data_IF_223166910500
#
_entry.id   IF_223166910500
#
_cell.length_a   1.000
_cell.length_b   1.000
_cell.length_c   1.000
_cell.angle_alpha   90.00
_cell.angle_beta   90.00
_cell.angle_gamma   90.00
#
_symmetry.space_group_name_H-M   'P 1'
#
loop_
_entity.id
_entity.type
_entity.pdbx_description
1 polymer ?
#
# COMPACT_ATOMS: atom_id res chain seq x y z
N UNK A 1 43.75 37.31 -50.50
CA UNK A 1 42.23 36.32 -49.61
C UNK A 1 41.41 37.02 -50.69
N UNK A 2 40.58 36.08 -50.93
CA UNK A 2 39.69 36.14 -52.12
C UNK A 2 38.56 36.04 -51.14
N UNK A 3 37.61 36.90 -50.87
CA UNK A 3 36.29 37.29 -50.21
C UNK A 3 35.06 36.34 -51.05
N UNK A 4 35.20 35.27 -50.94
CA UNK A 4 34.35 34.29 -51.47
C UNK A 4 32.77 34.64 -50.57
N UNK A 5 32.11 35.51 -50.76
CA UNK A 5 31.31 35.99 -49.91
C UNK A 5 29.89 35.48 -50.78
N UNK A 6 30.05 34.32 -50.72
CA UNK A 6 28.57 33.18 -51.18
C UNK A 6 27.56 34.17 -50.59
N UNK A 7 26.41 34.45 -51.45
CA UNK A 7 25.37 34.94 -50.74
C UNK A 7 24.46 34.61 -50.12
N UNK A 8 24.50 33.18 -50.17
CA UNK A 8 23.80 32.10 -49.86
C UNK A 8 23.96 31.26 -48.52
N UNK A 9 25.23 31.90 -47.79
CA UNK A 9 25.72 30.71 -46.83
C UNK A 9 25.62 31.99 -45.60
N UNK A 10 24.98 31.15 -44.78
CA UNK A 10 24.83 32.07 -43.39
C UNK A 10 26.07 32.71 -42.53
N UNK A 11 26.39 33.47 -42.12
CA UNK A 11 27.53 33.64 -41.48
C UNK A 11 27.11 33.64 -40.02
N UNK A 12 25.81 33.74 -39.62
CA UNK A 12 25.61 34.29 -37.76
C UNK A 12 24.76 33.02 -37.75
N UNK A 13 24.99 32.73 -36.47
CA UNK A 13 24.42 31.18 -36.05
C UNK A 13 22.73 32.29 -35.35
N UNK A 14 21.52 31.26 -35.37
CA UNK A 14 20.19 31.76 -35.16
C UNK A 14 20.34 31.31 -33.50
N UNK A 15 19.61 32.75 -32.72
CA UNK A 15 19.47 32.51 -31.85
C UNK A 15 18.64 31.50 -30.81
N UNK A 16 18.43 30.45 -29.92
CA UNK A 16 18.10 29.92 -29.61
C UNK A 16 16.43 30.07 -29.41
N UNK A 17 15.23 29.44 -30.03
CA UNK A 17 13.93 30.05 -29.91
C UNK A 17 13.58 28.78 -29.35
N UNK A 18 12.86 28.91 -28.75
CA UNK A 18 11.87 28.13 -27.75
C UNK A 18 11.05 27.51 -29.17
N UNK A 19 10.87 26.05 -28.74
CA UNK A 19 9.81 24.94 -30.16
C UNK A 19 8.44 25.92 -29.99
N UNK A 20 7.78 25.61 -30.96
CA UNK A 20 6.45 26.73 -31.32
C UNK A 20 5.69 25.15 -30.88
N UNK A 21 4.17 26.75 -30.11
CA UNK A 21 3.93 25.40 -29.54
C UNK A 21 3.32 24.47 -29.72
N UNK A 22 2.72 23.91 -31.25
CA UNK A 22 2.33 22.51 -31.38
C UNK A 22 3.58 21.86 -31.31
N UNK A 23 4.39 21.57 -31.18
CA UNK A 23 6.00 21.11 -30.96
C UNK A 23 6.16 20.68 -29.84
N UNK A 24 6.11 21.52 -28.51
CA UNK A 24 5.55 21.23 -27.24
C UNK A 24 5.11 20.65 -26.42
N UNK A 25 5.27 20.30 -25.28
CA UNK A 25 4.12 20.23 -24.40
C UNK A 25 2.96 19.21 -24.10
N UNK A 26 1.88 19.83 -23.66
CA UNK A 26 0.63 18.84 -23.88
C UNK A 26 0.48 18.97 -24.99
N UNK A 27 0.22 19.74 -26.14
CA UNK A 27 -0.35 20.20 -27.64
C UNK A 27 0.24 18.45 -28.25
N UNK A 28 1.53 18.75 -28.48
CA UNK A 28 2.34 18.04 -29.06
C UNK A 28 1.96 16.92 -28.39
N UNK A 29 1.93 16.20 -27.50
CA UNK A 29 1.39 14.81 -26.61
C UNK A 29 -0.27 14.55 -27.24
N UNK A 30 -1.03 15.54 -27.11
CA UNK A 30 -2.19 15.06 -27.57
C UNK A 30 -2.13 14.60 -29.34
N UNK A 31 -1.28 15.63 -29.88
CA UNK A 31 -1.01 14.92 -31.61
C UNK A 31 -1.00 14.01 -31.46
N UNK A 32 -0.03 13.70 -30.84
CA UNK A 32 1.03 11.86 -30.85
C UNK A 32 0.58 11.03 -30.57
N UNK A 33 -0.64 11.35 -29.39
CA UNK A 33 -1.15 10.41 -28.81
C UNK A 33 -2.24 9.78 -29.12
N UNK A 34 -3.28 10.48 -29.22
CA UNK A 34 -5.14 11.10 -28.97
C UNK A 34 -5.39 11.09 -30.39
N UNK A 35 -4.59 12.05 -31.43
CA UNK A 35 -4.98 12.14 -32.92
C UNK A 35 -4.11 11.79 -33.79
N UNK A 36 -3.06 10.76 -33.41
CA UNK A 36 -2.33 10.51 -34.54
C UNK A 36 -2.27 9.26 -35.65
N UNK A 37 -3.99 9.13 -35.56
CA UNK A 37 -4.24 8.55 -36.71
C UNK A 37 -5.95 8.33 -36.57
N UNK A 38 -6.70 8.62 -38.13
CA UNK A 38 -7.76 8.44 -37.86
C UNK A 38 -8.77 7.17 -36.83
N UNK A 39 -8.51 6.11 -36.66
CA UNK A 39 -8.58 5.44 -35.57
C UNK A 39 -8.43 5.80 -34.10
N UNK A 40 -7.09 6.19 -33.75
CA UNK A 40 -6.82 6.83 -32.25
C UNK A 40 -8.05 8.04 -32.65
N UNK A 41 -8.43 8.96 -33.76
CA UNK A 41 -9.15 9.88 -33.36
C UNK A 41 -10.25 9.64 -32.93
N UNK A 42 -11.28 8.48 -33.40
CA UNK A 42 -12.52 7.86 -33.48
C UNK A 42 -12.36 6.75 -31.95
N UNK A 43 -11.60 6.53 -31.90
CA UNK A 43 -11.78 5.76 -30.37
C UNK A 43 -11.44 6.83 -29.43
N UNK A 44 -10.42 7.46 -29.54
CA UNK A 44 -10.46 8.99 -28.63
C UNK A 44 -11.93 9.47 -28.47
N UNK A 45 -13.02 9.87 -29.25
CA UNK A 45 -13.82 10.56 -29.64
C UNK A 45 -15.18 9.45 -28.81
N UNK A 46 -14.80 8.28 -28.96
CA UNK A 46 -15.53 7.28 -28.48
C UNK A 46 -15.71 7.21 -26.82
N UNK A 47 -14.41 7.20 -26.49
CA UNK A 47 -13.92 6.97 -24.99
C UNK A 47 -14.48 8.30 -24.63
N UNK A 48 -14.51 9.29 -25.09
CA UNK A 48 -14.87 11.04 -24.79
C UNK A 48 -16.48 10.75 -24.57
N UNK A 49 -16.91 10.24 -25.75
CA UNK A 49 -18.35 9.89 -25.17
C UNK A 49 -19.19 8.78 -24.34
N UNK A 50 -18.26 7.73 -24.51
CA UNK A 50 -19.01 7.02 -23.19
C UNK A 50 -18.46 7.64 -21.70
N UNK A 51 -17.61 8.13 -21.41
CA UNK A 51 -17.24 8.74 -20.21
C UNK A 51 -18.20 9.73 -19.97
N UNK A 52 -18.28 10.39 -21.05
CA UNK A 52 -19.37 11.57 -21.10
C UNK A 52 -20.78 11.02 -20.49
N UNK A 53 -21.36 10.22 -21.36
CA UNK A 53 -22.58 9.51 -21.30
C UNK A 53 -22.48 8.73 -19.44
N UNK A 54 -21.30 8.31 -18.94
CA UNK A 54 -21.19 7.52 -17.89
C UNK A 54 -21.60 8.59 -16.45
N UNK A 55 -20.75 9.85 -16.95
CA UNK A 55 -20.59 11.14 -16.17
C UNK A 55 -22.51 11.92 -15.84
N UNK A 56 -22.74 11.96 -16.89
CA UNK A 56 -24.15 12.54 -17.00
C UNK A 56 -25.30 11.61 -16.33
N UNK A 57 -24.94 10.21 -16.84
CA UNK A 57 -26.32 9.50 -15.95
C UNK A 57 -26.00 9.12 -14.59
N UNK A 58 -24.48 9.06 -14.72
CA UNK A 58 -24.39 8.39 -12.65
C UNK A 58 -24.37 9.96 -11.78
N UNK A 59 -24.36 11.45 -12.28
CA UNK A 59 -24.14 12.21 -11.76
C UNK A 59 -25.55 13.24 -11.01
N UNK A 60 -26.50 12.45 -11.61
CA UNK A 60 -27.51 13.12 -10.37
C UNK A 60 -27.91 12.14 -9.12
N UNK A 61 -27.54 10.93 -9.64
CA UNK A 61 -27.38 9.71 -8.40
C UNK A 61 -26.32 10.44 -7.57
N UNK A 62 -25.13 10.57 -7.64
CA UNK A 62 -24.19 11.68 -6.49
C UNK A 62 -24.74 12.55 -6.27
N UNK A 63 -24.68 13.83 -7.18
CA UNK A 63 -25.16 15.14 -6.62
C UNK A 63 -26.28 15.41 -5.74
N UNK A 64 -27.16 14.91 -6.23
CA UNK A 64 -28.65 14.90 -5.43
C UNK A 64 -28.43 14.13 -4.24
N UNK A 65 -27.69 13.36 -3.82
CA UNK A 65 -27.25 12.53 -2.30
C UNK A 65 -27.60 13.34 -1.29
N UNK A 66 -28.46 12.44 -0.12
CA UNK A 66 -29.26 12.92 0.89
C UNK A 66 -28.44 12.26 1.76
N UNK A 67 -27.49 13.06 3.13
CA UNK A 67 -26.73 12.52 3.61
C UNK A 67 -27.17 12.41 5.06
N UNK A 68 -28.51 13.30 5.49
CA UNK A 68 -29.24 13.15 6.47
C UNK A 68 -31.01 13.21 6.14
N UNK A 69 -31.10 11.79 7.15
CA UNK A 69 -32.46 11.15 6.89
C UNK A 69 -32.28 9.85 8.14
N UNK A 70 -33.33 10.02 8.88
CA UNK A 70 -33.67 8.79 9.85
C UNK A 70 -34.02 7.56 9.21
N UNK A 71 -34.80 7.46 7.85
CA UNK A 71 -35.06 6.05 7.55
C UNK A 71 -34.95 6.21 5.82
N UNK A 72 -34.58 5.19 4.97
CA UNK A 72 -35.14 4.92 3.71
C UNK A 72 -35.78 5.64 3.20
N UNK A 73 -37.11 5.57 3.94
CA UNK A 73 -38.70 6.55 2.99
C UNK A 73 -38.45 7.68 3.52
N UNK A 74 -37.78 8.30 4.03
CA UNK A 74 -37.91 9.87 4.12
C UNK A 74 -36.85 10.21 3.21
N UNK A 75 -35.58 9.54 3.13
CA UNK A 75 -34.87 9.68 1.96
C UNK A 75 -35.57 9.90 0.37
N UNK A 76 -36.51 8.68 0.36
CA UNK A 76 -37.09 8.82 -0.78
C UNK A 76 -38.33 10.02 -0.76
N UNK A 77 -38.91 10.46 0.00
CA UNK A 77 -39.66 11.68 0.58
C UNK A 77 -38.96 12.99 -0.21
N UNK A 78 -37.99 13.26 0.58
CA UNK A 78 -36.95 14.29 0.15
C UNK A 78 -36.72 14.05 -0.88
N UNK A 79 -36.31 13.14 -1.68
CA UNK A 79 -35.73 12.85 -3.29
C UNK A 79 -37.46 13.22 -4.10
N UNK A 80 -38.18 13.35 -3.65
CA UNK A 80 -39.39 14.11 -4.56
C UNK A 80 -39.25 13.12 -6.21
N UNK A 81 -39.22 12.01 -6.53
CA UNK A 81 -38.99 11.65 -7.63
C UNK A 81 -37.73 11.98 -8.28
N UNK A 82 -36.82 12.79 -7.97
CA UNK A 82 -35.61 12.99 -8.62
C UNK A 82 -34.47 11.56 -8.32
N UNK A 83 -33.73 11.43 -9.30
CA UNK A 83 -32.59 10.36 -8.97
C UNK A 83 -31.27 11.03 -8.26
N UNK A 84 -31.36 10.19 -7.11
CA UNK A 84 -30.37 10.58 -5.98
C UNK A 84 -30.09 9.23 -5.03
N UNK A 85 -28.93 9.35 -3.96
CA UNK A 85 -28.36 8.40 -3.54
C UNK A 85 -28.79 8.69 -2.21
N UNK A 86 -28.93 7.56 -1.22
CA UNK A 86 -29.35 7.67 -0.20
C UNK A 86 -27.78 7.30 0.77
N UNK A 87 -27.20 8.65 0.97
CA UNK A 87 -25.75 8.35 1.60
C UNK A 87 -26.16 8.61 3.21
N UNK A 88 -27.22 8.76 3.73
CA UNK A 88 -27.30 8.89 5.23
C UNK A 88 -27.28 7.44 5.98
N UNK A 89 -27.40 5.97 5.13
CA UNK A 89 -27.17 4.63 5.88
C UNK A 89 -25.69 4.55 5.51
N UNK A 90 -24.55 5.64 4.85
CA UNK A 90 -23.35 5.16 4.84
C UNK A 90 -22.80 6.13 5.96
N UNK A 91 -23.36 7.68 6.40
CA UNK A 91 -23.24 7.93 7.76
C UNK A 91 -23.45 7.05 9.03
N UNK A 92 -24.45 6.46 9.17
CA UNK A 92 -24.99 6.04 10.45
C UNK A 92 -23.81 4.20 10.67
N UNK A 93 -23.73 4.08 9.44
CA UNK A 93 -22.95 2.30 9.39
C UNK A 93 -22.00 2.87 9.01
N UNK A 94 -21.14 3.80 8.89
CA UNK A 94 -20.02 4.28 8.61
C UNK A 94 -18.56 3.40 9.46
N UNK A 95 -19.22 3.67 11.28
CA UNK A 95 -17.80 3.16 12.17
C UNK A 95 -18.48 1.48 12.00
N UNK A 96 -19.60 0.83 11.35
CA UNK A 96 -19.15 -0.52 11.04
C UNK A 96 -18.21 -0.88 9.49
N UNK A 97 -18.38 0.10 8.90
CA UNK A 97 -17.52 -0.41 7.46
C UNK A 97 -16.15 -0.56 7.76
N UNK A 98 -15.91 0.19 8.94
CA UNK A 98 -14.72 0.85 8.78
C UNK A 98 -13.98 -0.31 9.94
N UNK A 99 -14.86 -0.19 10.93
CA UNK A 99 -14.35 -1.05 12.37
C UNK A 99 -14.55 -2.75 12.56
N UNK A 100 -16.01 -3.15 11.61
CA UNK A 100 -16.34 -4.10 11.82
C UNK A 100 -17.62 -4.25 13.06
N UNK A 101 -18.89 -5.25 12.93
CA UNK A 101 -19.87 -4.91 13.57
C UNK A 101 -19.55 -4.98 15.47
N UNK A 102 -18.59 -5.77 15.89
CA UNK A 102 -18.05 -5.98 17.23
C UNK A 102 -17.16 -5.39 17.75
N UNK A 103 -16.60 -4.81 17.37
CA UNK A 103 -15.18 -3.59 17.94
C UNK A 103 -15.42 -2.85 18.65
N UNK A 104 -15.59 -2.99 20.24
CA UNK A 104 -15.57 -1.81 21.00
C UNK A 104 -15.27 -0.18 20.79
N UNK A 105 -16.34 0.48 20.47
CA UNK A 105 -16.68 1.65 20.33
C UNK A 105 -15.30 2.47 21.16
N UNK A 106 -15.56 2.31 22.52
CA UNK A 106 -13.93 3.44 23.27
C UNK A 106 -12.71 3.00 22.61
N UNK A 107 -12.60 2.06 21.85
CA UNK A 107 -11.73 1.31 21.56
C UNK A 107 -10.97 1.87 20.07
N UNK A 108 -11.79 2.45 18.78
CA UNK A 108 -11.70 2.57 17.87
C UNK A 108 -10.11 3.74 17.67
N UNK A 109 -9.78 4.53 18.47
CA UNK A 109 -8.46 4.96 18.47
C UNK A 109 -6.97 3.90 18.61
N UNK A 110 -7.33 2.57 18.76
CA UNK A 110 -6.57 1.75 18.58
C UNK A 110 -6.27 1.95 16.99
N UNK A 111 -6.88 1.31 16.41
CA UNK A 111 -7.15 0.80 14.88
C UNK A 111 -6.53 2.09 14.14
N UNK A 112 -6.94 3.69 14.21
CA UNK A 112 -6.66 4.64 14.01
C UNK A 112 -5.26 4.84 14.14
N UNK A 113 -5.15 4.90 15.34
CA UNK A 113 -3.36 5.05 15.73
C UNK A 113 -2.64 4.10 14.53
N UNK A 114 -2.91 2.76 14.40
CA UNK A 114 -2.47 1.85 13.74
C UNK A 114 -2.27 2.46 12.03
N UNK A 115 -3.09 2.93 11.58
CA UNK A 115 -3.37 3.47 10.15
C UNK A 115 -2.35 4.69 9.85
N UNK A 116 -1.95 5.48 11.30
CA UNK A 116 -1.53 6.97 10.79
C UNK A 116 -0.76 6.28 11.05
N UNK A 117 0.17 5.10 11.88
CA UNK A 117 1.58 5.08 11.75
C UNK A 117 1.86 4.09 10.40
N UNK A 118 0.57 3.33 10.09
CA UNK A 118 0.73 2.97 8.71
C UNK A 118 1.15 4.19 7.85
N UNK A 119 0.92 5.33 7.57
CA UNK A 119 1.29 6.04 6.60
C UNK A 119 2.32 6.77 6.89
N UNK A 120 2.65 6.80 8.29
CA UNK A 120 4.12 7.29 8.58
C UNK A 120 4.96 5.71 8.02
N UNK A 121 4.70 4.57 8.69
CA UNK A 121 5.54 3.32 8.23
C UNK A 121 5.61 3.52 6.26
N UNK A 122 4.55 3.63 5.67
CA UNK A 122 4.97 3.93 4.13
C UNK A 122 5.34 5.32 3.44
N UNK A 123 5.54 5.74 4.38
CA UNK A 123 6.06 8.25 3.53
C UNK A 123 7.68 6.86 3.54
N UNK A 124 8.60 6.65 4.21
CA UNK A 124 10.08 6.36 3.75
C UNK A 124 10.31 5.58 2.23
N UNK A 125 9.45 4.87 2.20
CA UNK A 125 9.01 3.86 0.93
C UNK A 125 8.62 4.60 -0.03
N UNK A 126 7.40 5.25 0.08
CA UNK A 126 6.86 6.27 -0.96
C UNK A 126 7.88 7.11 -1.25
N UNK A 127 8.50 8.21 -0.78
CA UNK A 127 9.35 9.27 -0.40
C UNK A 127 10.68 9.07 -0.40
N UNK A 128 11.38 9.21 -1.45
CA UNK A 128 13.12 8.67 -1.43
C UNK A 128 13.67 9.89 -0.93
N UNK A 129 13.10 10.82 -1.14
CA UNK A 129 13.97 11.78 -0.07
C UNK A 129 13.59 12.28 1.35
N UNK A 130 13.04 11.28 2.27
CA UNK A 130 13.11 10.93 3.21
C UNK A 130 14.00 10.48 4.03
N UNK A 131 14.45 10.85 5.30
CA UNK A 131 15.28 9.86 6.13
C UNK A 131 15.63 8.58 5.91
N UNK A 132 16.87 7.82 5.48
CA UNK A 132 16.43 6.54 5.47
C UNK A 132 16.81 5.62 6.89
N UNK A 133 16.91 6.57 8.29
CA UNK A 133 16.75 5.81 9.49
C UNK A 133 14.83 5.68 10.00
N UNK A 134 14.16 6.28 8.85
CA UNK A 134 12.20 6.06 9.16
C UNK A 134 12.13 4.70 8.59
N UNK A 135 13.09 4.09 7.46
CA UNK A 135 12.96 2.62 7.57
C UNK A 135 12.98 1.83 8.53
N UNK A 136 13.67 2.22 9.44
CA UNK A 136 13.55 0.84 10.77
C UNK A 136 12.46 1.41 11.40
N UNK A 137 11.55 2.15 11.33
CA UNK A 137 10.51 2.18 11.87
C UNK A 137 9.29 1.43 10.62
N UNK A 138 9.39 1.46 9.43
CA UNK A 138 8.61 0.52 8.83
C UNK A 138 8.75 -1.08 8.91
N UNK A 139 10.18 -1.63 9.87
CA UNK A 139 10.69 -2.84 10.54
C UNK A 139 9.95 -3.49 11.37
N UNK A 140 9.41 -2.53 12.31
CA UNK A 140 8.99 -2.13 13.75
C UNK A 140 7.38 -2.79 13.33
N UNK A 141 6.79 -1.37 12.63
CA UNK A 141 5.33 -1.78 12.68
C UNK A 141 4.71 -2.60 12.32
N UNK A 142 4.55 -3.54 11.46
CA UNK A 142 4.07 -4.93 11.80
C UNK A 142 3.49 -5.64 13.13
N UNK A 143 4.82 -5.63 13.85
CA UNK A 143 4.54 -6.38 15.28
C UNK A 143 3.83 -5.14 16.54
N UNK A 144 3.98 -3.96 15.98
CA UNK A 144 3.49 -2.46 16.60
C UNK A 144 1.82 -2.51 16.38
N UNK A 145 1.74 -2.55 15.06
CA UNK A 145 0.24 -2.40 14.51
C UNK A 145 -0.35 -3.92 15.32
N UNK A 146 -0.04 -5.25 15.10
CA UNK A 146 -0.45 -6.41 15.80
C UNK A 146 -0.98 -6.27 17.08
N UNK A 147 0.08 -5.66 17.96
CA UNK A 147 -0.50 -5.53 19.19
C UNK A 147 -1.39 -4.12 19.83
N UNK A 148 -1.21 -3.31 18.89
CA UNK A 148 -2.29 -2.34 18.99
C UNK A 148 -3.41 -2.60 18.56
N UNK A 149 -3.97 -3.57 17.78
CA UNK A 149 -5.03 -4.31 17.14
C UNK A 149 -5.95 -5.18 17.72
N UNK A 150 -4.63 -6.32 18.48
CA UNK A 150 -5.19 -7.57 19.02
C UNK A 150 -5.23 -6.90 20.81
N UNK A 151 -4.65 -5.99 20.99
CA UNK A 151 -4.24 -5.88 22.46
C UNK A 151 -3.34 -6.93 22.83
N UNK A 152 -3.56 -7.17 24.43
CA UNK A 152 -2.59 -8.03 25.12
C UNK A 152 -1.48 -7.30 25.60
N UNK A 153 -0.19 -8.25 25.89
CA UNK A 153 0.91 -7.11 26.40
C UNK A 153 2.02 -6.61 25.09
N UNK A 154 2.53 -5.89 25.32
CA UNK A 154 3.26 -5.46 24.42
C UNK A 154 4.48 -6.26 24.05
N UNK A 155 5.04 -7.07 24.84
CA UNK A 155 5.81 -8.38 24.90
C UNK A 155 5.79 -9.64 24.19
N UNK A 156 4.97 -9.68 23.66
CA UNK A 156 4.74 -10.70 22.47
C UNK A 156 5.08 -9.70 21.24
N UNK A 157 4.73 -8.46 20.92
CA UNK A 157 4.99 -7.65 19.97
C UNK A 157 6.70 -7.76 19.93
N UNK A 158 7.52 -7.44 21.05
CA UNK A 158 8.88 -7.03 21.28
C UNK A 158 9.42 -8.45 21.42
N UNK A 159 9.14 -9.53 21.88
CA UNK A 159 9.98 -11.27 21.44
C UNK A 159 9.82 -11.41 20.27
N UNK A 160 8.21 -11.55 19.34
CA UNK A 160 8.37 -12.05 18.29
C UNK A 160 9.09 -10.84 17.06
N UNK A 161 9.36 -9.58 17.73
CA UNK A 161 10.65 -8.72 16.81
C UNK A 161 12.28 -9.06 16.94
N UNK A 162 12.24 -9.09 18.33
CA UNK A 162 13.81 -9.53 18.74
C UNK A 162 14.23 -10.98 18.73
N UNK A 163 12.80 -11.93 18.46
CA UNK A 163 13.05 -13.84 18.41
C UNK A 163 13.56 -13.70 16.40
N UNK A 164 12.83 -12.64 15.27
CA UNK A 164 13.01 -12.78 14.18
C UNK A 164 14.61 -11.82 13.84
N UNK A 165 14.75 -10.42 14.51
CA UNK A 165 16.13 -9.87 14.33
C UNK A 165 17.44 -11.45 15.10
N UNK A 166 17.25 -11.88 16.12
CA UNK A 166 18.11 -12.68 16.57
C UNK A 166 18.54 -14.26 15.82
N UNK A 167 16.89 -14.84 14.88
CA UNK A 167 16.92 -15.60 13.64
C UNK A 167 17.76 -14.95 12.65
N UNK A 168 17.48 -13.61 11.66
CA UNK A 168 18.47 -12.96 11.25
C UNK A 168 19.44 -12.92 11.35
N UNK A 169 20.53 -12.39 12.70
CA UNK A 169 21.60 -12.47 13.15
C UNK A 169 22.32 -13.98 13.57
N UNK A 170 21.87 -15.00 13.39
CA UNK A 170 22.23 -16.48 13.48
C UNK A 170 22.19 -16.77 11.69
N UNK A 171 21.41 -16.16 11.02
CA UNK A 171 21.26 -16.51 9.58
C UNK A 171 22.96 -16.20 9.21
N UNK A 172 22.82 -14.67 9.12
CA UNK A 172 24.04 -14.03 9.11
C UNK A 172 25.36 -14.57 9.56
N UNK A 173 25.39 -14.81 10.55
CA UNK A 173 26.59 -15.45 11.42
C UNK A 173 27.04 -17.16 10.61
N UNK A 174 26.22 -17.88 10.54
CA UNK A 174 26.43 -19.39 9.85
C UNK A 174 26.09 -19.17 8.79
N UNK A 175 25.57 -18.58 7.99
CA UNK A 175 25.32 -18.67 6.51
C UNK A 175 27.26 -18.42 5.41
N UNK A 176 27.55 -18.12 6.27
CA UNK A 176 29.14 -18.15 5.70
C UNK A 176 29.92 -19.37 5.70
N UNK A 177 29.44 -20.71 5.93
CA UNK A 177 30.03 -21.74 5.71
C UNK A 177 29.07 -22.17 4.83
N UNK A 178 27.52 -22.73 5.00
CA UNK A 178 26.62 -23.25 3.94
C UNK A 178 25.06 -22.45 4.14
N UNK A 179 25.10 -21.94 2.70
CA UNK A 179 23.61 -21.10 3.12
C UNK A 179 22.33 -21.97 4.13
N UNK A 180 22.25 -22.95 3.35
CA UNK A 180 21.67 -24.49 3.90
C UNK A 180 21.26 -24.08 5.50
N UNK A 181 22.39 -24.64 6.11
CA UNK A 181 23.21 -24.86 7.54
C UNK A 181 22.62 -23.51 8.15
N UNK A 182 23.29 -22.27 7.44
CA UNK A 182 22.27 -21.20 8.19
C UNK A 182 20.91 -20.77 8.40
N UNK A 183 20.27 -21.22 7.28
CA UNK A 183 18.61 -21.47 7.66
C UNK A 183 18.23 -22.14 8.29
N UNK A 184 18.56 -23.36 8.24
CA UNK A 184 18.33 -24.06 9.59
C UNK A 184 18.46 -23.79 11.01
N UNK A 185 19.63 -23.60 11.18
CA UNK A 185 20.04 -22.45 12.40
C UNK A 185 19.06 -21.74 13.30
N UNK A 186 18.80 -20.46 11.47
CA UNK A 186 18.50 -19.51 11.87
C UNK A 186 16.64 -19.45 12.39
N UNK A 187 16.21 -21.26 11.61
CA UNK A 187 14.86 -21.15 12.25
C UNK A 187 14.74 -22.02 13.61
N UNK A 188 15.61 -22.20 13.74
CA UNK A 188 15.74 -23.43 15.48
C UNK A 188 15.98 -22.28 16.28
N UNK A 189 16.71 -21.49 15.87
CA UNK A 189 17.45 -19.98 17.00
C UNK A 189 16.18 -19.56 17.25
N UNK A 190 15.31 -18.72 16.22
CA UNK A 190 14.41 -18.20 16.47
C UNK A 190 12.79 -18.94 16.88
N UNK A 191 12.55 -19.76 16.56
CA UNK A 191 11.74 -20.92 17.39
C UNK A 191 11.77 -21.36 18.36
N UNK A 192 13.27 -21.54 18.97
CA UNK A 192 13.51 -21.35 20.80
C UNK A 192 13.47 -20.25 21.30
N UNK A 193 13.90 -19.08 20.88
CA UNK A 193 13.70 -17.86 21.13
C UNK A 193 12.18 -17.35 21.43
N UNK A 194 11.31 -17.49 20.50
CA UNK A 194 9.85 -17.59 20.60
C UNK A 194 9.28 -18.55 21.60
N UNK A 195 9.92 -19.93 22.03
CA UNK A 195 9.27 -20.31 22.26
C UNK A 195 9.51 -20.17 24.27
N UNK A 196 10.36 -19.63 24.43
CA UNK A 196 10.99 -19.06 26.12
C UNK A 196 10.41 -17.98 26.31
N UNK A 197 10.44 -16.60 25.27
CA UNK A 197 9.76 -15.78 25.80
C UNK A 197 8.14 -15.71 25.54
N UNK A 198 7.90 -16.86 25.18
CA UNK A 198 6.33 -17.26 25.12
C UNK A 198 5.92 -17.29 26.69
N UNK A 199 6.67 -18.38 27.44
CA UNK A 199 6.71 -18.38 28.89
C UNK A 199 6.83 -16.70 29.98
N UNK A 200 7.71 -16.22 29.23
CA UNK A 200 8.27 -14.52 30.13
C UNK A 200 6.87 -13.83 29.77
N UNK A 201 6.26 -14.04 28.37
CA UNK A 201 5.30 -13.05 28.35
C UNK A 201 3.52 -13.18 29.02
N UNK A 202 3.41 -15.02 29.26
CA UNK A 202 2.39 -15.57 30.15
C UNK A 202 2.85 -14.91 31.57
N UNK A 203 3.87 -14.74 31.90
CA UNK A 203 4.40 -14.91 33.55
C UNK A 203 3.90 -13.09 33.66
N UNK A 204 4.18 -12.53 32.91
CA UNK A 204 3.35 -10.60 32.94
C UNK A 204 2.63 -10.30 32.07
N UNK A 205 1.80 -11.06 31.69
CA UNK A 205 0.65 -10.49 31.34
C UNK A 205 -0.50 -9.66 31.34
N UNK A 206 -0.01 -8.60 32.81
CA UNK A 206 -0.23 -7.42 32.84
C UNK A 206 0.79 -6.07 32.62
N UNK A 207 1.81 -6.36 31.92
CA UNK A 207 2.50 -5.34 31.95
C UNK A 207 2.31 -4.97 30.54
N UNK A 208 1.75 -3.28 30.94
CA UNK A 208 0.96 -2.74 29.79
C UNK A 208 0.03 -3.17 28.83
N UNK A 209 -0.90 -4.09 29.34
CA UNK A 209 -1.75 -5.08 29.02
C UNK A 209 -2.87 -3.84 28.36
N UNK A 210 -3.33 -4.45 26.76
CA UNK A 210 -4.84 -3.60 26.01
C UNK A 210 -5.74 -5.06 26.61
N UNK A 211 -6.87 -4.42 26.88
CA UNK A 211 -8.25 -4.92 26.59
C UNK A 211 -8.02 -6.19 24.93
N UNK A 212 -8.16 -7.43 25.18
CA UNK A 212 -7.66 -8.33 23.71
C UNK A 212 -9.10 -8.35 23.59
N UNK A 213 -9.21 -8.19 22.04
CA UNK A 213 -10.48 -8.12 21.14
C UNK A 213 -10.63 -9.44 20.13
N UNK A 214 -11.40 -10.14 20.06
CA UNK A 214 -10.55 -11.48 19.87
C UNK A 214 -10.90 -11.08 17.91
N UNK A 215 -10.07 -12.03 17.21
CA UNK A 215 -9.83 -11.39 15.85
C UNK A 215 -11.61 -11.66 15.33
N UNK A 216 -12.34 -12.31 15.80
CA UNK A 216 -13.64 -12.75 15.37
C UNK A 216 -14.46 -11.50 14.92
N UNK A 217 -14.24 -10.55 15.99
CA UNK A 217 -14.79 -9.27 15.99
C UNK A 217 -14.44 -7.95 15.40
N UNK A 218 -13.84 -8.28 14.88
CA UNK A 218 -12.84 -6.97 13.47
C UNK A 218 -13.14 -8.06 12.26
N UNK A 219 -13.34 -6.28 11.53
CA UNK A 219 -14.01 -6.88 10.63
C UNK A 219 -13.64 -5.31 9.47
N UNK A 220 -14.60 -5.02 8.56
CA UNK A 220 -14.18 -4.05 8.03
C UNK A 220 -13.19 -3.75 7.06
N UNK A 221 -12.84 -2.17 7.11
CA UNK A 221 -11.93 -1.78 6.67
C UNK A 221 -10.54 -2.12 6.63
N UNK A 222 -10.45 -1.89 8.04
CA UNK A 222 -9.54 -2.06 9.16
C UNK A 222 -8.68 -3.71 8.83
N UNK A 223 -9.36 -4.40 9.12
CA UNK A 223 -9.19 -5.99 8.69
C UNK A 223 -8.61 -5.50 7.65
N UNK A 224 -9.11 -5.31 6.11
CA UNK A 224 -8.80 -5.79 4.86
C UNK A 224 -7.32 -5.01 4.47
N UNK A 225 -7.02 -3.75 5.49
CA UNK A 225 -5.50 -2.62 4.94
C UNK A 225 -4.86 -3.62 5.87
N UNK A 226 -5.12 -4.20 7.16
CA UNK A 226 -3.92 -5.11 7.89
C UNK A 226 -3.65 -6.29 7.36
N UNK A 227 -4.40 -6.95 6.96
CA UNK A 227 -4.14 -8.58 5.89
C UNK A 227 -3.41 -8.06 4.63
N UNK A 228 -4.11 -6.89 4.26
CA UNK A 228 -2.92 -6.54 2.67
C UNK A 228 -1.83 -5.93 3.22
N UNK A 229 -1.35 -5.30 4.34
CA UNK A 229 0.06 -4.91 4.47
C UNK A 229 0.63 -5.77 5.19
N UNK A 230 0.10 -7.03 6.00
CA UNK A 230 1.14 -8.35 6.59
C UNK A 230 1.35 -8.98 5.33
N UNK A 231 0.37 -8.96 4.43
CA UNK A 231 0.94 -9.90 3.21
C UNK A 231 1.89 -9.30 2.30
N UNK A 232 1.61 -8.05 1.53
CA UNK A 232 2.70 -7.61 1.19
C UNK A 232 4.01 -7.60 1.84
N UNK A 233 4.35 -7.33 3.01
CA UNK A 233 5.58 -7.37 3.76
C UNK A 233 6.02 -8.38 4.14
N UNK A 234 5.21 -9.59 3.94
CA UNK A 234 5.65 -10.83 3.94
C UNK A 234 6.34 -11.23 2.52
N UNK A 235 4.93 -11.24 1.40
CA UNK A 235 5.57 -11.40 -0.29
C UNK A 235 6.70 -10.86 -0.87
N UNK A 236 6.90 -9.67 -0.64
CA UNK A 236 8.01 -8.57 -1.13
C UNK A 236 9.11 -9.58 -0.97
N UNK A 237 9.76 -9.60 0.62
CA UNK A 237 10.84 -10.74 0.76
C UNK A 237 10.99 -11.55 0.05
N UNK A 238 9.56 -12.66 0.25
CA UNK A 238 10.08 -14.12 0.11
C UNK A 238 10.09 -14.11 -1.46
N UNK A 239 9.63 -13.71 -1.94
CA UNK A 239 9.64 -12.83 -3.84
C UNK A 239 11.08 -12.57 -4.05
N UNK A 240 11.70 -11.80 -3.21
CA UNK A 240 13.59 -11.53 -3.21
C UNK A 240 14.51 -12.80 -3.34
N UNK A 241 13.73 -14.15 -2.39
CA UNK A 241 14.46 -14.71 -1.48
C UNK A 241 14.06 -15.83 -2.68
N UNK A 242 13.01 -16.33 -3.21
CA UNK A 242 12.42 -16.97 -4.18
C UNK A 242 13.21 -16.75 -5.57
N UNK A 243 13.48 -15.71 -5.98
CA UNK A 243 14.10 -15.06 -7.29
C UNK A 243 16.02 -14.49 -7.28
N UNK A 244 16.28 -14.74 -6.18
CA UNK A 244 17.77 -15.21 -5.79
C UNK A 244 18.05 -16.78 -5.53
N UNK A 245 17.04 -17.62 -5.14
CA UNK A 245 17.21 -18.63 -5.03
C UNK A 245 17.31 -19.65 -6.33
N UNK A 246 16.35 -18.89 -7.75
CA UNK A 246 16.65 -19.42 -8.87
C UNK A 246 17.61 -18.66 -9.40
N UNK A 247 18.88 -17.87 -9.09
CA UNK A 247 20.09 -17.93 -9.59
C UNK A 247 21.02 -18.75 -8.68
N UNK A 248 21.03 -19.57 -7.90
CA UNK A 248 22.05 -20.11 -7.32
C UNK A 248 22.37 -21.70 -7.65
N UNK A 249 23.33 -22.05 -7.86
CA UNK A 249 24.24 -23.28 -7.97
C UNK A 249 24.14 -24.23 -7.64
N UNK A 250 23.13 -24.51 -6.46
CA UNK A 250 22.56 -25.73 -5.68
C UNK A 250 21.20 -25.85 -5.90
N UNK A 251 21.64 -27.53 -7.12
CA UNK A 251 20.28 -27.80 -8.36
C UNK A 251 19.24 -28.39 -7.27
N UNK A 252 19.11 -28.69 -5.77
CA UNK A 252 17.75 -28.41 -4.78
C UNK A 252 17.25 -27.41 -4.66
N UNK A 253 17.79 -26.41 -4.48
CA UNK A 253 17.27 -25.13 -3.88
C UNK A 253 17.07 -24.13 -5.17
N UNK A 254 17.03 -24.31 -6.84
CA UNK A 254 16.81 -23.54 -7.83
C UNK A 254 15.73 -24.62 -8.36
N UNK A 255 15.43 -26.11 -7.89
CA UNK A 255 14.67 -26.48 -8.37
C UNK A 255 13.50 -26.15 -7.77
N UNK A 256 13.04 -26.14 -6.04
CA UNK A 256 12.23 -25.84 -5.52
C UNK A 256 11.84 -24.17 -5.73
N UNK A 257 12.64 -22.92 -6.16
CA UNK A 257 12.32 -22.01 -6.46
C UNK A 257 11.83 -21.92 -7.99
N UNK A 258 11.60 -22.72 -8.79
CA UNK A 258 11.09 -23.01 -10.27
C UNK A 258 10.10 -23.33 -9.91
N UNK A 259 9.58 -24.32 -9.00
CA UNK A 259 8.36 -25.32 -9.04
C UNK A 259 7.21 -23.96 -8.70
N UNK A 260 7.35 -23.25 -7.48
CA UNK A 260 7.11 -22.19 -6.67
C UNK A 260 6.99 -20.70 -7.59
#
# INVERSE_FOLDING_TARGET
MAENNASFVRHELIKEQVPPVSQRGVVKWVSENLISSPFNFIMTLLSLWIIYSIIVNSAPWFINGIWDAKSVRECYDILDGVSGACFAVLKERFPQLIYGFKYPSTEYWRPNIAVVLLLAALAPVLFRKLPQQLLGFSAIYPFLAYWLIWGGTPLVAVIAFLGLAFGIYCFRRFSARSFAFGVIIAVIAASFFWVLGGYLSEANETFLALEAVPSRDMGGLMLNLLLGTIACSISIPLGIVLALGRQSNMPIIKWICVIF
#
